data_IF_181791670777
#
_entry.id   IF_181791670777
#
_cell.length_a   1.000
_cell.length_b   1.000
_cell.length_c   1.000
_cell.angle_alpha   90.00
_cell.angle_beta   90.00
_cell.angle_gamma   90.00
#
_symmetry.space_group_name_H-M   'P 1'
#
loop_
_entity.id
_entity.type
_entity.pdbx_description
1 polymer ?
#
# COMPACT_ATOMS: atom_id res chain seq x y z
N UNK A 1 0.17 -30.55 -3.44
CA UNK A 1 1.19 -29.94 -3.68
C UNK A 1 1.46 -29.32 -4.86
N UNK A 2 1.37 -28.07 -4.94
CA UNK A 2 1.52 -27.58 -6.27
C UNK A 2 2.83 -26.89 -6.96
N UNK A 3 3.06 -27.27 -8.52
CA UNK A 3 4.22 -27.24 -8.20
C UNK A 3 5.00 -25.98 -8.80
N UNK A 4 6.77 -26.27 -8.79
CA UNK A 4 7.33 -25.03 -8.42
C UNK A 4 7.37 -24.23 -10.40
N UNK A 5 7.19 -23.13 -10.42
CA UNK A 5 7.26 -22.26 -10.97
C UNK A 5 9.32 -22.09 -11.46
N UNK A 6 9.40 -23.06 -12.46
CA UNK A 6 10.82 -22.85 -13.09
C UNK A 6 11.00 -21.46 -13.56
N UNK A 7 11.99 -20.16 -13.12
CA UNK A 7 12.18 -19.35 -13.78
C UNK A 7 12.95 -19.64 -14.72
N UNK A 8 12.78 -19.78 -16.25
CA UNK A 8 13.15 -19.59 -17.31
C UNK A 8 14.18 -18.34 -17.07
N UNK A 9 15.28 -18.15 -17.08
CA UNK A 9 16.35 -16.70 -17.26
C UNK A 9 16.51 -16.61 -18.60
N UNK A 10 15.95 -15.72 -18.92
CA UNK A 10 16.19 -15.64 -20.62
C UNK A 10 17.79 -15.12 -20.68
N UNK A 11 18.41 -15.41 -21.89
CA UNK A 11 19.78 -15.20 -21.65
C UNK A 11 19.78 -13.69 -22.22
N UNK A 12 20.18 -12.57 -21.24
CA UNK A 12 20.33 -11.24 -21.75
C UNK A 12 21.26 -10.94 -22.83
N UNK A 13 21.19 -10.73 -23.65
CA UNK A 13 22.32 -10.32 -25.17
C UNK A 13 22.82 -9.20 -24.52
N UNK A 14 24.35 -9.41 -24.51
CA UNK A 14 24.77 -7.91 -24.45
C UNK A 14 24.92 -6.65 -25.68
N UNK A 15 24.85 -5.32 -25.18
CA UNK A 15 24.77 -4.64 -26.14
C UNK A 15 26.68 -4.15 -27.01
N UNK A 16 27.24 -3.37 -27.71
CA UNK A 16 28.01 -3.10 -28.13
C UNK A 16 27.67 -1.88 -28.35
N UNK A 17 29.09 -1.32 -27.77
CA UNK A 17 28.60 0.58 -27.63
C UNK A 17 29.25 0.99 -28.99
N UNK A 18 29.17 1.88 -29.86
CA UNK A 18 29.39 2.03 -31.29
C UNK A 18 30.48 3.46 -31.09
N UNK A 19 29.59 3.98 -30.48
CA UNK A 19 30.78 5.18 -29.62
C UNK A 19 32.24 5.22 -29.10
N UNK A 20 32.47 3.94 -28.71
CA UNK A 20 33.62 3.62 -28.11
C UNK A 20 34.86 2.39 -28.83
N UNK A 21 36.00 3.67 -28.76
CA UNK A 21 37.07 2.58 -29.01
C UNK A 21 37.14 1.39 -29.00
N UNK A 22 37.09 0.55 -29.97
CA UNK A 22 36.88 -0.95 -30.01
C UNK A 22 35.51 -1.69 -29.55
N UNK A 23 34.22 -1.30 -30.13
CA UNK A 23 33.10 -1.70 -29.90
C UNK A 23 32.74 -2.41 -28.50
N UNK A 24 33.00 -1.93 -27.51
CA UNK A 24 33.04 -2.37 -25.81
C UNK A 24 31.80 -3.24 -25.75
N UNK A 25 31.73 -4.49 -25.86
CA UNK A 25 30.49 -5.07 -25.17
C UNK A 25 29.76 -4.82 -23.57
N UNK A 26 28.94 -4.04 -23.79
CA UNK A 26 27.93 -4.07 -22.01
C UNK A 26 26.99 -4.60 -21.78
N UNK A 27 26.68 -5.23 -20.99
CA UNK A 27 25.30 -5.92 -20.65
C UNK A 27 24.45 -4.51 -20.57
N UNK A 28 23.16 -5.39 -21.60
CA UNK A 28 22.15 -4.79 -22.14
C UNK A 28 21.12 -4.66 -21.02
N UNK A 29 20.91 -4.04 -19.97
CA UNK A 29 20.81 -4.12 -19.13
C UNK A 29 20.45 -2.19 -18.01
N UNK A 30 19.05 -1.64 -18.23
CA UNK A 30 18.79 -0.63 -17.90
C UNK A 30 20.57 0.51 -17.27
N UNK A 31 20.68 -0.26 -15.89
CA UNK A 31 21.61 0.75 -14.69
C UNK A 31 22.72 0.46 -15.13
N UNK A 32 22.97 -0.81 -16.35
CA UNK A 32 24.47 -1.14 -16.47
C UNK A 32 24.54 -0.21 -17.61
N UNK A 33 23.91 -0.09 -18.57
CA UNK A 33 24.32 1.14 -19.74
C UNK A 33 24.01 2.68 -19.17
N UNK A 34 23.29 3.21 -18.32
CA UNK A 34 23.82 4.49 -17.57
C UNK A 34 24.65 4.60 -16.88
N UNK A 35 25.22 3.57 -16.23
CA UNK A 35 26.58 3.57 -15.66
C UNK A 35 27.73 4.00 -16.67
N UNK A 36 28.08 3.00 -17.83
CA UNK A 36 28.41 3.24 -19.09
C UNK A 36 28.81 4.47 -19.52
N UNK A 37 27.37 4.99 -19.89
CA UNK A 37 27.09 6.38 -20.55
C UNK A 37 27.76 7.14 -19.37
N UNK A 38 27.60 7.25 -18.00
CA UNK A 38 28.39 8.14 -17.45
C UNK A 38 29.74 8.07 -17.18
N UNK A 39 30.59 6.52 -17.20
CA UNK A 39 31.91 6.85 -17.12
C UNK A 39 32.38 6.96 -18.74
N UNK A 40 32.09 6.80 -19.83
CA UNK A 40 32.68 7.02 -21.53
C UNK A 40 31.88 8.41 -22.20
N UNK A 41 30.95 8.02 -21.76
CA UNK A 41 29.96 9.43 -22.73
C UNK A 41 29.10 10.44 -22.30
N UNK A 42 29.71 10.83 -20.36
CA UNK A 42 28.89 11.98 -19.87
C UNK A 42 28.52 13.34 -20.66
N UNK A 43 29.62 13.79 -20.91
CA UNK A 43 29.81 15.13 -21.75
C UNK A 43 28.28 14.84 -22.56
N UNK A 44 28.80 14.09 -23.82
CA UNK A 44 27.89 14.29 -25.27
C UNK A 44 26.00 13.68 -24.34
N UNK A 45 26.00 13.01 -23.15
CA UNK A 45 24.57 12.63 -22.83
C UNK A 45 23.93 13.77 -22.06
N UNK A 46 25.19 14.83 -21.59
CA UNK A 46 24.73 15.83 -21.04
C UNK A 46 24.07 17.23 -22.00
N UNK A 47 24.92 17.06 -23.37
CA UNK A 47 24.09 17.92 -24.47
C UNK A 47 23.05 17.55 -25.27
N UNK A 48 22.97 15.78 -25.26
CA UNK A 48 21.68 15.25 -25.58
C UNK A 48 20.59 15.54 -24.63
N UNK A 49 20.70 15.85 -23.23
CA UNK A 49 19.87 15.48 -22.48
C UNK A 49 19.22 17.41 -22.61
N UNK A 50 20.07 18.20 -22.37
CA UNK A 50 19.87 19.56 -22.27
C UNK A 50 19.12 20.17 -23.82
N UNK A 51 19.80 19.45 -24.71
CA UNK A 51 19.37 19.66 -26.15
C UNK A 51 17.13 19.16 -26.47
N UNK A 52 17.38 18.16 -25.28
CA UNK A 52 15.89 17.27 -25.58
C UNK A 52 14.95 18.08 -24.56
N UNK A 53 15.31 18.65 -23.59
CA UNK A 53 14.71 18.81 -22.19
C UNK A 53 14.57 17.83 -21.93
N UNK A 54 15.77 17.01 -21.34
CA UNK A 54 15.66 15.89 -20.28
C UNK A 54 16.53 16.23 -19.06
N UNK A 55 15.90 15.78 -18.28
CA UNK A 55 16.68 16.11 -16.97
C UNK A 55 17.53 14.95 -17.09
N UNK A 56 18.78 15.01 -16.57
CA UNK A 56 20.03 14.20 -16.55
C UNK A 56 19.40 12.88 -15.35
N UNK A 57 19.76 11.97 -15.95
CA UNK A 57 19.50 10.34 -14.92
C UNK A 57 20.72 9.49 -14.89
N UNK A 58 21.82 10.31 -14.70
CA UNK A 58 22.88 9.52 -14.74
C UNK A 58 23.48 9.48 -13.53
N UNK A 59 24.04 8.24 -12.89
CA UNK A 59 24.12 7.95 -11.23
C UNK A 59 24.26 9.28 -10.20
N UNK A 60 25.86 9.69 -10.88
CA UNK A 60 26.14 11.04 -9.86
C UNK A 60 24.95 12.06 -9.77
N UNK A 61 24.65 12.45 -11.28
CA UNK A 61 23.59 13.83 -10.93
C UNK A 61 22.46 13.46 -10.20
N UNK A 62 21.93 12.03 -10.25
CA UNK A 62 20.64 11.31 -9.06
C UNK A 62 21.19 11.82 -7.81
N UNK A 63 22.71 11.70 -7.51
CA UNK A 63 23.13 11.21 -6.22
C UNK A 63 23.49 13.16 -6.12
N UNK A 64 23.64 14.07 -6.23
CA UNK A 64 23.58 15.18 -6.01
C UNK A 64 22.58 16.01 -6.13
N UNK A 65 21.48 15.47 -6.80
CA UNK A 65 20.11 15.96 -6.73
C UNK A 65 19.56 15.33 -5.49
N UNK A 66 19.87 14.25 -4.77
CA UNK A 66 19.68 13.76 -3.62
C UNK A 66 20.15 14.52 -2.07
N UNK A 67 21.36 15.07 -2.51
CA UNK A 67 22.16 15.80 -1.64
C UNK A 67 21.53 17.16 -1.08
N UNK A 68 20.97 17.84 -2.74
CA UNK A 68 20.59 18.91 -2.55
C UNK A 68 19.18 18.89 -2.19
N UNK A 69 18.26 17.95 -2.31
CA UNK A 69 16.59 17.37 -1.16
C UNK A 69 16.99 16.63 -0.09
N UNK A 70 18.34 16.52 0.70
CA UNK A 70 18.32 16.35 1.47
C UNK A 70 18.61 17.19 2.73
N UNK A 71 18.60 18.40 2.27
CA UNK A 71 17.79 19.97 3.38
C UNK A 71 16.47 19.94 3.51
N UNK A 72 15.65 18.90 2.64
CA UNK A 72 14.04 19.35 2.56
C UNK A 72 13.84 17.68 3.62
N UNK A 73 14.43 17.44 4.45
CA UNK A 73 13.74 16.49 5.06
C UNK A 73 12.74 16.41 6.06
N UNK A 74 11.72 15.44 5.29
CA UNK A 74 10.62 15.47 6.10
C UNK A 74 10.58 15.29 7.37
N UNK A 75 10.31 16.12 8.37
CA UNK A 75 9.96 15.52 9.99
C UNK A 75 9.20 14.80 10.06
N UNK A 76 9.10 13.86 10.97
CA UNK A 76 8.69 12.65 11.37
C UNK A 76 7.10 12.82 11.90
N UNK A 77 6.22 12.73 10.84
CA UNK A 77 4.41 12.87 11.39
C UNK A 77 3.98 12.63 12.34
N UNK A 78 4.43 11.79 13.27
CA UNK A 78 4.17 11.40 14.86
C UNK A 78 3.38 12.48 15.35
N UNK A 79 4.26 13.87 15.65
CA UNK A 79 3.42 14.81 16.36
C UNK A 79 2.22 15.13 16.53
N UNK A 80 1.69 14.61 14.75
CA UNK A 80 0.53 15.03 14.73
C UNK A 80 -0.58 13.85 14.87
N UNK A 81 -0.16 12.28 14.22
CA UNK A 81 -0.86 10.93 14.41
C UNK A 81 -1.33 11.04 16.04
N UNK A 82 -2.63 11.00 16.15
CA UNK A 82 -3.27 10.94 17.21
C UNK A 82 -3.99 9.65 17.06
N UNK A 83 -4.15 8.56 17.73
CA UNK A 83 -4.73 7.42 18.29
C UNK A 83 -6.27 8.11 17.79
N UNK A 84 -6.64 6.73 16.60
CA UNK A 84 -8.10 7.04 16.25
C UNK A 84 -8.56 6.50 17.30
N UNK A 85 -9.43 7.00 17.69
CA UNK A 85 -10.73 6.39 18.60
C UNK A 85 -11.40 5.41 17.41
N UNK A 86 -11.71 3.81 17.67
CA UNK A 86 -12.44 2.69 17.32
C UNK A 86 -13.86 3.70 17.10
N UNK A 87 -13.84 3.75 15.52
CA UNK A 87 -14.90 4.55 15.22
C UNK A 87 -16.00 3.46 14.93
N UNK A 88 -16.95 2.88 16.04
CA UNK A 88 -17.88 2.31 16.14
C UNK A 88 -18.62 3.45 15.17
N UNK A 89 -19.39 2.45 14.27
CA UNK A 89 -20.65 2.69 13.39
C UNK A 89 -21.14 3.73 14.07
N UNK A 90 -21.54 4.93 13.98
CA UNK A 90 -22.83 5.56 14.27
C UNK A 90 -24.21 4.65 13.86
N UNK A 91 -25.07 4.72 15.07
CA UNK A 91 -25.68 3.90 14.50
C UNK A 91 -27.03 4.03 13.17
N UNK A 92 -27.25 3.29 12.37
CA UNK A 92 -27.44 3.65 11.59
C UNK A 92 -28.71 2.69 11.15
N UNK A 93 -29.73 2.51 11.23
CA UNK A 93 -31.17 1.65 10.59
C UNK A 93 -30.89 0.53 9.79
N UNK A 94 -30.05 1.33 8.20
CA UNK A 94 -30.07 0.18 7.36
C UNK A 94 -28.90 -0.93 7.79
N UNK A 95 -27.79 -0.47 8.77
CA UNK A 95 -26.77 -1.45 9.22
C UNK A 95 -27.47 -2.70 10.39
N UNK A 96 -28.32 -1.65 11.07
CA UNK A 96 -28.55 -2.70 12.24
C UNK A 96 -29.49 -3.23 11.71
N UNK A 97 -30.74 -3.03 10.77
CA UNK A 97 -31.63 -4.45 10.37
C UNK A 97 -30.51 -5.50 9.15
N UNK A 98 -29.58 -5.05 8.67
CA UNK A 98 -28.59 -6.29 7.91
C UNK A 98 -28.02 -7.25 9.12
N UNK A 99 -27.31 -6.79 10.35
CA UNK A 99 -26.89 -7.48 10.86
C UNK A 99 -28.38 -8.59 11.76
N UNK A 100 -29.67 -7.57 12.08
CA UNK A 100 -30.39 -8.28 12.76
C UNK A 100 -30.77 -9.39 11.51
N UNK A 101 -30.92 -9.70 10.48
CA UNK A 101 -31.22 -10.35 9.66
C UNK A 101 -30.37 -11.75 9.35
N UNK A 102 -29.04 -11.17 9.39
CA UNK A 102 -27.73 -11.98 9.17
C UNK A 102 -27.74 -13.08 11.08
N UNK A 103 -28.16 -12.24 11.91
CA UNK A 103 -28.40 -13.12 13.11
C UNK A 103 -29.61 -14.18 12.82
N UNK A 104 -30.27 -13.33 12.86
CA UNK A 104 -31.71 -14.64 12.83
C UNK A 104 -31.60 -15.71 11.65
N UNK A 105 -30.74 -15.16 10.43
CA UNK A 105 -30.49 -16.35 9.46
C UNK A 105 -29.78 -17.68 9.93
N UNK A 106 -28.14 -16.63 10.44
CA UNK A 106 -27.22 -18.08 11.43
C UNK A 106 -27.67 -18.79 12.01
N UNK A 107 -29.12 -18.04 12.88
CA UNK A 107 -29.91 -19.14 14.28
C UNK A 107 -31.02 -19.65 13.77
N UNK A 108 -31.35 -19.50 13.18
CA UNK A 108 -32.52 -20.14 12.29
C UNK A 108 -34.04 -19.92 13.37
N UNK A 109 -33.81 -18.19 13.81
CA UNK A 109 -34.91 -17.84 14.70
C UNK A 109 -36.07 -17.07 13.18
N UNK A 110 -36.89 -17.17 13.82
CA UNK A 110 -38.07 -16.46 13.10
C UNK A 110 -37.99 -14.87 13.39
N UNK A 111 -38.67 -14.40 12.18
CA UNK A 111 -38.46 -13.05 11.73
C UNK A 111 -39.07 -12.30 13.17
N UNK A 112 -40.42 -13.02 13.66
CA UNK A 112 -41.01 -12.25 14.36
C UNK A 112 -40.29 -12.40 16.10
N UNK A 113 -39.13 -12.48 15.77
CA UNK A 113 -38.39 -12.92 17.52
C UNK A 113 -38.02 -11.07 17.67
N UNK A 114 -37.88 -10.19 16.43
CA UNK A 114 -37.32 -8.88 16.13
C UNK A 114 -38.60 -7.97 17.21
N UNK A 115 -39.92 -8.37 16.66
CA UNK A 115 -41.19 -7.97 17.32
C UNK A 115 -41.67 -8.33 18.94
N UNK A 116 -40.43 -9.34 19.31
CA UNK A 116 -40.94 -9.39 20.87
C UNK A 116 -40.46 -8.53 21.54
N UNK A 117 -41.29 -8.10 22.85
CA UNK A 117 -41.55 -6.88 23.43
C UNK A 117 -39.56 -7.00 24.22
N UNK A 118 -39.71 -8.12 25.15
CA UNK A 118 -38.68 -8.36 25.30
C UNK A 118 -37.07 -8.12 24.49
N UNK A 119 -36.98 -8.51 23.84
CA UNK A 119 -35.80 -8.08 22.70
C UNK A 119 -35.51 -6.90 22.47
N UNK A 120 -37.06 -5.78 22.33
CA UNK A 120 -37.05 -4.40 22.18
C UNK A 120 -36.34 -3.77 23.19
N UNK A 121 -36.79 -4.67 24.81
CA UNK A 121 -36.35 -3.76 25.93
C UNK A 121 -34.82 -4.25 26.18
N UNK A 122 -34.35 -5.40 25.46
CA UNK A 122 -32.81 -5.38 25.77
C UNK A 122 -32.23 -4.57 25.02
N UNK A 123 -32.47 -4.53 23.64
CA UNK A 123 -31.91 -3.54 22.91
C UNK A 123 -31.64 -1.84 23.75
N UNK A 124 -32.77 -1.22 24.37
CA UNK A 124 -33.19 -0.57 24.53
C UNK A 124 -32.45 -0.24 25.67
N UNK A 125 -32.05 -0.82 26.61
CA UNK A 125 -31.24 -1.00 27.85
C UNK A 125 -29.88 -0.54 27.50
N UNK A 126 -29.66 -1.59 26.43
CA UNK A 126 -27.85 -1.65 25.56
C UNK A 126 -27.67 -0.02 24.96
N UNK A 127 -28.63 0.30 24.40
CA UNK A 127 -28.34 1.35 23.54
C UNK A 127 -28.49 2.66 24.53
N UNK A 128 -28.46 2.34 25.86
CA UNK A 128 -28.52 3.38 26.77
C UNK A 128 -27.09 3.69 27.61
N UNK A 129 -26.57 2.81 27.31
CA UNK A 129 -25.02 2.16 27.97
C UNK A 129 -23.82 3.30 27.29
N UNK A 130 -23.42 3.80 28.97
CA UNK A 130 -22.25 4.87 28.71
C UNK A 130 -20.78 3.68 28.25
N UNK A 131 -21.22 2.85 29.12
CA UNK A 131 -19.53 2.23 29.01
C UNK A 131 -18.97 1.17 28.74
N UNK A 132 -20.54 0.32 28.11
CA UNK A 132 -20.53 -1.02 26.93
C UNK A 132 -21.74 -1.51 27.50
N UNK A 133 -21.49 -2.90 26.74
CA UNK A 133 -22.64 -3.61 27.32
C UNK A 133 -22.21 -5.33 27.43
N UNK A 134 -22.12 -5.66 28.80
CA UNK A 134 -21.45 -7.36 28.59
C UNK A 134 -22.46 -8.21 28.47
N UNK A 135 -22.10 -9.23 27.24
CA UNK A 135 -23.42 -10.02 27.17
C UNK A 135 -22.83 -11.34 27.56
N UNK A 136 -23.84 -12.41 28.70
CA UNK A 136 -23.39 -13.25 29.29
C UNK A 136 -23.36 -14.89 28.20
N UNK A 137 -22.18 -15.51 29.04
CA UNK A 137 -22.11 -16.54 27.71
C UNK A 137 -22.59 -17.80 28.78
N UNK A 138 -23.09 -18.69 27.83
CA UNK A 138 -23.74 -20.19 28.48
C UNK A 138 -22.99 -20.73 29.80
N UNK A 139 -22.20 -20.50 30.35
CA UNK A 139 -21.35 -20.90 31.37
C UNK A 139 -21.95 -20.08 32.66
N UNK A 140 -22.25 -19.43 32.21
CA UNK A 140 -22.73 -18.24 33.42
C UNK A 140 -24.24 -17.91 34.11
N UNK A 141 -24.58 -18.57 33.10
CA UNK A 141 -26.19 -18.91 33.45
C UNK A 141 -26.43 -19.77 33.72
#
# INVERSE_FOLDING_TARGET
MPPMLSRRIMAQKNATCASSAGNKSVINEATTIRRHLQAVHSGTYHEWAAKNNFKSMLPNDIEKQKEVKQSDKQTQLDPHLHKRSECIPPYSHLAFRQVAIEWLVSTDWPLQALEHPAFRNMIQIAARATTGVSIPNRKQT
#
